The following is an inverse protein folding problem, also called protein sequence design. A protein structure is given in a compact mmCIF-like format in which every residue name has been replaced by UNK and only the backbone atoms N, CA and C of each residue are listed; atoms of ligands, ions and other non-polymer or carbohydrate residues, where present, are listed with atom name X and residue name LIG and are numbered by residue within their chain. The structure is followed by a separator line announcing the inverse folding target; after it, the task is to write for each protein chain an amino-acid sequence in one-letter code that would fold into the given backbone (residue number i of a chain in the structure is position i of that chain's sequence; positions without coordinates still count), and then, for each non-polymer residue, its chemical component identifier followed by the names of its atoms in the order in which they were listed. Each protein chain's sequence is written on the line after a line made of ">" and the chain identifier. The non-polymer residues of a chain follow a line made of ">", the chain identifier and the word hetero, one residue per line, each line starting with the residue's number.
data_IF_572290725261
#
_entry.id   IF_572290725261
#
_cell.length_a   1.000
_cell.length_b   1.000
_cell.length_c   1.000
_cell.angle_alpha   90.00
_cell.angle_beta   90.00
_cell.angle_gamma   90.00
#
_symmetry.space_group_name_H-M   'P 1'
#
loop_
_entity.id
_entity.type
_entity.pdbx_description
1 polymer ?
#
# COMPACT_ATOMS: atom_id res chain seq x y z
N UNK A 1 7.42 -6.70 17.49
CA UNK A 1 8.30 -7.01 16.44
C UNK A 1 8.18 -8.52 17.10
N UNK A 2 8.39 -9.34 17.94
CA UNK A 2 8.21 -10.43 18.67
C UNK A 2 7.06 -11.20 18.55
N UNK A 3 5.85 -11.03 18.41
CA UNK A 3 4.46 -11.60 18.40
C UNK A 3 4.50 -11.81 16.86
N UNK A 4 4.78 -10.78 15.79
CA UNK A 4 4.67 -11.44 14.48
C UNK A 4 5.97 -12.38 14.26
N UNK A 5 6.92 -11.92 14.10
CA UNK A 5 8.32 -12.79 14.20
C UNK A 5 8.50 -14.07 14.60
N UNK A 6 7.72 -14.47 15.80
CA UNK A 6 7.61 -16.00 16.77
C UNK A 6 6.61 -16.19 17.11
N UNK A 7 5.87 -15.59 16.87
CA UNK A 7 4.72 -16.47 17.48
C UNK A 7 3.57 -16.25 16.16
N UNK A 8 3.50 -15.59 15.37
CA UNK A 8 2.98 -15.40 13.98
C UNK A 8 1.42 -14.23 14.66
N UNK A 9 1.71 -13.92 15.45
CA UNK A 9 0.18 -12.64 15.86
C UNK A 9 1.05 -11.97 16.27
N UNK A 10 0.11 -10.53 15.92
CA UNK A 10 0.02 -9.13 16.64
C UNK A 10 -1.16 -8.43 15.77
N UNK A 11 -0.66 -7.37 16.67
CA UNK A 11 -1.94 -5.76 15.87
C UNK A 11 -0.67 -4.91 15.39
N UNK A 12 -1.06 -4.34 14.64
CA UNK A 12 -0.59 -3.26 13.53
C UNK A 12 1.10 -2.70 13.94
N UNK A 13 0.82 -2.37 15.77
CA UNK A 13 2.28 -2.01 16.36
C UNK A 13 3.01 -3.40 16.19
N UNK A 14 2.37 -4.13 16.41
CA UNK A 14 3.53 -5.26 16.35
C UNK A 14 4.07 -5.88 14.69
N UNK A 15 3.60 -5.28 13.70
CA UNK A 15 3.83 -5.66 12.40
C UNK A 15 4.76 -4.68 11.56
N UNK A 16 4.18 -3.06 12.39
CA UNK A 16 4.90 -1.78 11.60
C UNK A 16 6.50 -2.29 12.53
N UNK A 17 6.73 -1.96 14.01
CA UNK A 17 7.92 -2.87 14.37
C UNK A 17 8.27 -3.76 13.87
N UNK A 18 8.15 -5.00 13.20
CA UNK A 18 8.40 -6.27 13.14
C UNK A 18 9.14 -5.06 11.96
N UNK A 19 8.26 -5.16 10.55
CA UNK A 19 9.03 -4.46 9.85
C UNK A 19 10.01 -3.06 9.58
N UNK A 20 9.76 -2.58 10.29
CA UNK A 20 11.18 -0.91 11.06
C UNK A 20 12.46 -2.42 11.24
N UNK A 21 11.93 -2.91 12.01
CA UNK A 21 13.31 -4.13 12.99
C UNK A 21 14.16 -4.77 11.06
N UNK A 22 13.27 -5.02 10.63
CA UNK A 22 14.09 -5.95 9.51
C UNK A 22 14.75 -5.09 8.58
N UNK A 23 14.27 -3.73 7.94
CA UNK A 23 14.71 -2.50 7.25
C UNK A 23 15.46 -2.26 8.03
N UNK A 24 15.89 -1.86 9.30
CA UNK A 24 17.01 -1.40 10.02
C UNK A 24 18.23 -2.63 9.87
N UNK A 25 18.15 -3.70 9.61
CA UNK A 25 18.85 -4.78 9.92
C UNK A 25 19.49 -5.13 8.22
N UNK A 26 18.74 -4.78 7.48
CA UNK A 26 18.72 -4.55 5.49
C UNK A 26 19.51 -3.34 5.70
N UNK A 27 19.59 -1.99 6.46
CA UNK A 27 20.13 -1.16 5.95
C UNK A 27 19.38 -0.17 5.36
N UNK A 28 18.12 -0.40 5.35
CA UNK A 28 16.92 0.49 4.81
C UNK A 28 16.54 0.99 5.73
N UNK A 29 16.74 2.54 5.56
CA UNK A 29 15.80 3.19 6.01
C UNK A 29 14.21 3.62 6.83
N UNK A 30 14.18 3.23 8.11
CA UNK A 30 12.56 2.57 8.00
C UNK A 30 11.60 3.67 9.17
N UNK A 31 10.84 4.34 9.41
CA UNK A 31 10.15 5.55 10.52
C UNK A 31 8.55 4.33 10.13
N UNK A 32 8.33 4.19 11.41
CA UNK A 32 7.17 4.25 11.53
C UNK A 32 5.83 5.05 12.01
N UNK A 33 4.78 5.26 11.70
CA UNK A 33 3.78 6.03 11.66
C UNK A 33 2.77 5.76 12.39
N UNK A 34 2.36 6.67 13.48
CA UNK A 34 0.83 6.70 14.11
C UNK A 34 0.32 7.12 13.62
N UNK A 35 -1.06 6.87 13.48
CA UNK A 35 -2.33 7.59 12.79
C UNK A 35 -3.96 6.98 13.32
N UNK A 36 -4.49 7.14 12.07
CA UNK A 36 -6.20 6.40 12.14
C UNK A 36 -6.43 5.60 10.83
N UNK A 37 -7.08 4.77 10.86
CA UNK A 37 -8.06 4.60 9.95
C UNK A 37 -9.10 4.47 10.39
N UNK A 38 -9.85 5.61 9.47
CA UNK A 38 -11.52 5.50 10.17
C UNK A 38 -11.39 6.11 12.01
N UNK A 39 -12.06 5.89 12.36
CA UNK A 39 -11.95 5.85 13.61
C UNK A 39 -10.76 4.86 14.46
N UNK A 40 -10.49 4.37 14.10
CA UNK A 40 -9.23 3.10 14.79
C UNK A 40 -8.40 3.55 14.45
N UNK A 41 -7.40 3.82 15.75
CA UNK A 41 -5.80 3.89 15.74
C UNK A 41 -4.63 2.94 15.32
N UNK A 42 -4.08 3.69 14.64
CA UNK A 42 -3.41 2.37 13.65
C UNK A 42 -1.71 2.62 13.42
N UNK A 43 -1.12 1.62 13.28
CA UNK A 43 0.36 2.24 13.19
C UNK A 43 1.22 1.19 11.68
N UNK A 44 1.14 2.39 11.26
CA UNK A 44 2.02 1.35 9.79
C UNK A 44 4.01 2.23 9.55
N UNK A 45 4.18 1.82 8.00
CA UNK A 45 5.94 2.61 8.32
C UNK A 45 5.63 3.46 7.03
N UNK A 46 6.77 4.23 6.69
CA UNK A 46 7.86 4.26 5.84
C UNK A 46 9.24 4.07 5.44
N UNK A 47 9.25 3.40 4.49
CA UNK A 47 10.59 2.76 4.02
C UNK A 47 11.09 3.53 2.81
N UNK A 48 12.33 3.97 2.90
CA UNK A 48 13.31 4.49 1.85
C UNK A 48 13.82 3.45 1.54
N UNK A 49 13.83 4.06 -0.30
CA UNK A 49 13.98 2.85 -1.29
C UNK A 49 14.99 3.72 -2.41
N UNK A 50 16.24 3.88 -2.87
CA UNK A 50 17.03 4.59 -3.61
C UNK A 50 16.97 5.79 -3.27
N UNK A 51 16.64 6.35 -2.44
CA UNK A 51 16.28 7.73 -1.93
C UNK A 51 14.90 8.34 -1.99
N UNK A 52 14.10 7.28 -2.43
CA UNK A 52 12.28 8.25 -2.44
C UNK A 52 12.02 7.22 -1.17
N UNK A 53 10.90 8.21 -0.72
CA UNK A 53 10.17 6.95 0.38
C UNK A 53 8.64 6.85 0.22
N UNK A 54 8.08 6.14 0.50
CA UNK A 54 7.16 5.54 0.32
C UNK A 54 6.32 4.85 1.45
N UNK A 55 5.31 4.85 1.32
CA UNK A 55 4.39 4.25 2.50
C UNK A 55 3.63 2.47 2.31
N UNK A 56 4.35 1.96 3.40
CA UNK A 56 4.02 0.71 3.55
C UNK A 56 2.97 -0.02 4.86
N UNK A 57 2.23 -0.59 4.74
CA UNK A 57 1.64 -1.06 5.52
C UNK A 57 1.36 -2.89 6.03
N UNK A 58 2.29 -3.33 6.09
CA UNK A 58 2.44 -4.68 6.61
C UNK A 58 0.85 -5.28 7.25
N UNK A 59 0.33 -4.95 7.99
CA UNK A 59 -0.92 -5.43 8.91
C UNK A 59 -1.93 -5.83 7.58
N UNK A 60 -2.52 -4.51 6.56
CA UNK A 60 -3.56 -4.34 5.81
C UNK A 60 -3.37 -5.51 4.55
N UNK A 61 -1.38 -5.97 3.99
CA UNK A 61 -1.46 -6.62 3.76
C UNK A 61 -0.95 -7.85 3.96
N UNK A 62 -1.24 -8.25 5.29
CA UNK A 62 -1.52 -9.56 5.76
C UNK A 62 -2.77 -9.38 5.65
N UNK A 63 -3.46 -10.19 5.12
CA UNK A 63 -4.61 -10.72 4.29
C UNK A 63 -5.06 -12.34 5.16
N UNK A 64 -6.24 -12.45 6.06
CA UNK A 64 -6.41 -13.70 6.75
C UNK A 64 -6.60 -14.91 5.50
N UNK A 65 -7.11 -14.43 4.00
CA UNK A 65 -7.30 -15.23 2.73
C UNK A 65 -5.54 -15.39 2.35
N UNK A 66 -5.18 -16.95 2.14
CA UNK A 66 -3.67 -17.22 1.66
C UNK A 66 -3.62 -16.47 0.28
N UNK A 67 -3.79 -15.21 0.28
CA UNK A 67 -3.22 -13.86 -0.47
C UNK A 67 -2.11 -13.15 -0.32
N UNK A 68 -0.66 -13.06 0.07
CA UNK A 68 -0.34 -11.71 -0.35
C UNK A 68 -0.52 -10.90 -0.81
N UNK A 69 -1.20 -9.73 -0.93
CA UNK A 69 -1.79 -8.81 -1.46
C UNK A 69 -0.43 -7.53 -1.08
N UNK A 70 -0.78 -6.72 -2.04
CA UNK A 70 0.70 -5.82 -2.21
C UNK A 70 -0.19 -4.62 -2.35
N UNK A 71 -1.54 -4.45 -2.00
CA UNK A 71 -2.09 -2.93 -2.09
C UNK A 71 -1.83 -1.87 -1.07
N UNK A 72 -1.30 -2.21 -0.12
CA UNK A 72 -0.16 -0.91 0.87
C UNK A 72 1.01 -1.35 0.79
N UNK A 73 1.52 -1.52 -0.18
CA UNK A 73 3.38 -1.61 -0.64
C UNK A 73 3.66 -0.82 -0.91
N UNK A 74 4.43 0.33 -0.89
CA UNK A 74 5.02 1.31 -1.74
C UNK A 74 4.48 2.13 -2.11
N UNK A 75 3.29 2.99 -1.49
CA UNK A 75 2.31 3.97 -1.86
C UNK A 75 2.75 5.49 -1.34
N UNK A 76 2.29 6.01 -2.97
CA UNK A 76 2.36 7.26 -1.88
C UNK A 76 1.75 8.31 -0.90
N UNK A 77 1.94 9.28 -0.58
CA UNK A 77 1.26 9.71 0.63
C UNK A 77 -0.70 9.99 0.42
N UNK A 78 -0.70 10.44 -1.36
CA UNK A 78 -2.29 11.04 -1.87
C UNK A 78 -2.63 8.93 -1.78
N UNK A 79 -2.12 7.90 -2.34
CA UNK A 79 -2.81 6.84 -1.99
C UNK A 79 -2.99 6.04 -1.23
N UNK A 80 -2.49 6.37 -0.03
CA UNK A 80 -2.47 5.80 1.72
C UNK A 80 -3.71 6.57 2.08
N UNK A 81 -3.37 7.58 2.11
CA UNK A 81 -3.93 9.24 2.82
C UNK A 81 -5.67 8.89 1.91
N UNK A 82 -5.89 7.74 0.97
CA UNK A 82 -7.40 7.64 0.58
C UNK A 82 -8.25 7.00 2.13
N UNK A 83 -7.55 6.02 2.70
CA UNK A 83 -7.67 5.06 3.99
C UNK A 83 -7.38 5.38 5.40
N UNK A 84 -5.93 6.03 5.35
CA UNK A 84 -5.59 6.50 6.33
C UNK A 84 -5.22 7.68 6.87
N UNK A 85 -4.77 8.13 7.91
CA UNK A 85 -4.56 9.79 8.40
C UNK A 85 -3.06 9.65 9.31
N UNK A 86 -2.44 9.84 9.02
CA UNK A 86 -1.12 10.10 10.18
C UNK A 86 -1.82 11.38 11.27
N UNK A 87 -1.29 10.96 12.31
CA UNK A 87 -1.13 12.13 13.49
C UNK A 87 -0.84 12.99 13.19
N UNK A 88 -1.37 14.07 13.23
CA UNK A 88 -0.57 15.37 13.43
C UNK A 88 -0.13 15.93 14.92
N UNK A 89 0.77 15.66 15.38
CA UNK A 89 0.56 15.55 16.82
C UNK A 89 1.26 17.01 17.43
N UNK A 90 1.81 17.99 16.16
CA UNK A 90 1.81 19.21 16.37
C UNK A 90 0.53 19.87 16.63
N UNK A 91 -0.63 19.80 16.22
CA UNK A 91 -1.95 20.90 16.00
C UNK A 91 -2.53 20.64 17.84
N UNK A 92 -1.87 19.34 18.31
CA UNK A 92 -2.75 19.35 19.68
C UNK A 92 -1.57 19.35 20.64
N UNK A 93 -0.30 19.51 20.49
CA UNK A 93 0.57 20.36 21.45
C UNK A 93 1.16 21.54 21.83
N UNK A 94 0.14 22.42 22.85
CA UNK A 94 0.55 23.46 22.83
C UNK A 94 1.74 23.87 22.90
N UNK A 95 2.76 25.02 22.62
CA UNK A 95 3.95 25.50 22.49
C UNK A 95 4.76 25.58 24.05
N UNK A 96 4.18 25.84 24.81
CA UNK A 96 4.28 26.09 26.21
C UNK A 96 4.57 25.16 27.03
N UNK A 97 4.40 23.53 26.67
CA UNK A 97 4.30 22.50 27.50
C UNK A 97 5.63 21.52 26.94
N UNK A 98 6.28 22.20 25.95
CA UNK A 98 7.80 21.28 25.51
C UNK A 98 8.76 21.82 26.59
N UNK A 99 9.15 21.01 27.05
CA UNK A 99 10.74 20.25 27.88
C UNK A 99 11.47 19.99 26.74
N UNK A 100 12.12 21.39 26.01
CA UNK A 100 13.19 20.90 24.93
C UNK A 100 13.99 19.78 25.00
N UNK A 101 13.49 18.59 24.91
CA UNK A 101 14.05 17.39 24.61
C UNK A 101 14.07 17.02 23.44
N UNK A 102 15.34 17.45 22.85
CA UNK A 102 15.77 17.29 21.59
C UNK A 102 15.26 15.58 21.17
N UNK A 103 15.03 14.91 21.55
CA UNK A 103 15.19 13.96 21.10
C UNK A 103 13.70 12.61 20.89
N UNK A 104 12.93 13.88 21.83
CA UNK A 104 11.46 13.81 20.91
C UNK A 104 11.24 14.41 19.50
N UNK A 105 12.13 15.02 19.13
CA UNK A 105 11.00 15.56 17.91
C UNK A 105 11.77 14.58 16.41
N UNK A 106 12.63 13.76 17.42
CA UNK A 106 12.86 12.87 15.71
C UNK A 106 11.96 11.32 15.69
N UNK A 107 11.35 11.27 16.56
CA UNK A 107 9.99 10.47 16.52
C UNK A 107 8.73 11.01 15.31
N UNK A 108 8.63 12.16 15.01
CA UNK A 108 7.57 12.88 15.29
C UNK A 108 7.56 13.24 13.23
N UNK A 109 8.96 12.95 12.65
CA UNK A 109 8.77 13.18 11.34
C UNK A 109 7.94 11.93 10.32
N UNK A 110 7.18 12.51 9.64
CA UNK A 110 6.50 11.80 8.77
C UNK A 110 7.05 12.76 7.11
N UNK A 111 7.94 11.31 6.40
CA UNK A 111 8.59 11.63 5.58
C UNK A 111 7.43 12.00 4.38
N UNK A 112 7.53 12.42 3.40
CA UNK A 112 6.77 12.93 1.89
C UNK A 112 7.70 11.58 1.21
N UNK A 113 5.99 10.98 0.92
CA UNK A 113 5.92 9.53 0.22
C UNK A 113 5.42 10.21 -1.48
N UNK A 114 5.92 10.59 -2.33
CA UNK A 114 5.76 11.51 -3.85
C UNK A 114 5.76 10.45 -4.71
N UNK A 115 6.87 9.09 -4.88
CA UNK A 115 7.25 8.64 -6.22
C UNK A 115 6.63 7.09 -5.77
N UNK A 116 6.11 6.93 -7.40
CA UNK A 116 5.31 5.87 -7.78
C UNK A 116 5.99 4.52 -8.71
N UNK A 117 7.63 4.89 -8.11
CA UNK A 117 9.06 4.17 -9.24
C UNK A 117 8.74 2.47 -8.67
N UNK A 118 8.61 2.37 -7.52
CA UNK A 118 8.18 1.10 -6.67
C UNK A 118 7.12 0.62 -6.01
N UNK A 119 6.43 1.61 -6.48
CA UNK A 119 4.67 1.05 -6.40
C UNK A 119 4.54 -0.83 -7.21
N UNK A 120 4.11 -1.70 -6.46
CA UNK A 120 4.42 -2.99 -7.32
C UNK A 120 3.27 -2.96 -8.24
N UNK A 121 2.40 -1.97 -7.94
CA UNK A 121 1.07 -2.11 -9.29
C UNK A 121 1.58 -1.55 -10.54
N UNK A 122 2.37 -0.27 -10.36
CA UNK A 122 2.78 0.50 -11.55
C UNK A 122 4.05 -0.35 -12.37
N UNK A 123 4.25 -1.66 -11.39
CA UNK A 123 5.38 -1.82 -11.77
C UNK A 123 4.98 -3.17 -13.08
N UNK A 124 3.91 -3.84 -12.15
CA UNK A 124 3.45 -5.22 -12.49
C UNK A 124 2.12 -5.31 -13.17
N UNK A 125 1.10 -4.41 -13.35
CA UNK A 125 -0.09 -4.70 -13.59
C UNK A 125 -0.37 -3.93 -14.47
N UNK A 126 -0.85 -4.27 -15.89
CA UNK A 126 -1.19 -3.70 -17.20
C UNK A 126 -1.70 -2.53 -17.07
N UNK A 127 -1.68 -1.43 -17.91
CA UNK A 127 -2.48 -0.26 -17.79
C UNK A 127 -3.89 0.31 -18.58
N UNK A 128 -4.79 0.03 -18.81
CA UNK A 128 -6.50 0.10 -19.27
C UNK A 128 -6.46 1.53 -19.62
N UNK A 129 -6.24 1.62 -20.80
CA UNK A 129 -6.39 3.26 -21.58
C UNK A 129 -7.79 3.49 -22.24
N UNK A 130 -8.49 2.66 -22.77
CA UNK A 130 -9.44 3.11 -23.30
C UNK A 130 -10.56 1.15 -23.29
N UNK A 131 -11.92 0.79 -23.56
CA UNK A 131 -12.34 -0.35 -23.85
C UNK A 131 -12.30 -0.49 -25.71
N UNK A 132 -11.26 -0.73 -25.89
CA UNK A 132 -11.28 -1.28 -27.38
C UNK A 132 -10.39 -2.50 -27.78
N UNK A 133 -10.13 -2.83 -28.92
CA UNK A 133 -9.81 -4.28 -29.52
C UNK A 133 -8.21 -4.09 -28.84
N UNK A 134 -7.31 -2.77 -28.81
CA UNK A 134 -6.00 -3.32 -28.62
C UNK A 134 -6.06 -3.18 -27.08
N UNK A 135 -7.20 -2.35 -26.46
CA UNK A 135 -6.72 -3.01 -24.34
C UNK A 135 -7.53 -3.98 -24.08
N UNK A 136 -8.55 -5.17 -24.88
CA UNK A 136 -8.57 -6.14 -25.03
C UNK A 136 -7.77 -7.30 -24.89
N UNK A 137 -6.65 -6.92 -25.59
CA UNK A 137 -4.99 -8.36 -25.44
C UNK A 137 -4.68 -7.84 -24.14
N UNK A 138 -5.00 -6.35 -23.48
CA UNK A 138 -4.17 -5.86 -22.40
C UNK A 138 -4.52 -6.84 -21.14
N UNK A 139 -6.45 -7.12 -20.83
CA UNK A 139 -6.76 -7.91 -20.29
C UNK A 139 -6.71 -9.18 -20.22
N UNK A 140 -6.62 -9.82 -21.19
CA UNK A 140 -6.47 -11.08 -22.05
C UNK A 140 -5.06 -11.83 -21.66
N UNK A 141 -3.94 -10.95 -21.91
CA UNK A 141 -2.71 -10.99 -21.14
C UNK A 141 -2.43 -10.91 -19.96
N UNK A 142 -3.01 -10.62 -19.14
CA UNK A 142 -3.39 -10.15 -17.62
C UNK A 142 -3.81 -11.14 -16.72
N UNK A 143 -5.19 -12.17 -17.40
CA UNK A 143 -5.66 -12.91 -17.18
C UNK A 143 -4.49 -14.72 -17.62
N UNK A 144 -3.89 -14.71 -18.83
CA UNK A 144 -3.49 -15.61 -19.15
C UNK A 144 -1.89 -15.67 -18.43
N UNK A 145 -1.49 -14.35 -18.23
CA UNK A 145 -0.18 -14.42 -17.12
C UNK A 145 -0.85 -14.83 -15.77
N UNK A 146 -1.55 -14.57 -15.04
CA UNK A 146 -1.83 -14.81 -14.05
C UNK A 146 -2.51 -16.44 -13.56
N UNK A 147 -3.16 -17.34 -14.77
CA UNK A 147 -3.18 -18.16 -15.14
C UNK A 147 -2.11 -19.25 -15.28
N UNK A 148 -1.45 -18.95 -15.99
CA UNK A 148 0.20 -19.41 -15.77
C UNK A 148 1.21 -19.56 -14.24
N UNK A 149 0.49 -18.09 -13.61
CA UNK A 149 1.50 -18.49 -12.31
C UNK A 149 0.52 -19.00 -11.50
N UNK A 150 -0.89 -19.61 -11.67
CA UNK A 150 -1.21 -20.17 -10.89
C UNK A 150 -2.20 -19.18 -9.62
N UNK A 151 -1.88 -17.80 -9.69
CA UNK A 151 -2.56 -16.81 -9.54
C UNK A 151 -3.98 -17.06 -9.36
N UNK A 152 -5.22 -16.59 -8.75
CA UNK A 152 -6.24 -16.90 -9.04
C UNK A 152 -7.15 -15.11 -8.94
N UNK A 153 -6.20 -14.03 -9.05
CA UNK A 153 -6.48 -12.97 -9.44
C UNK A 153 -5.51 -12.22 -10.21
N UNK A 154 -5.55 -10.91 -11.11
CA UNK A 154 -4.82 -10.41 -11.28
C UNK A 154 -5.40 -8.69 -11.52
N UNK A 155 -4.26 -7.95 -11.80
CA UNK A 155 -4.27 -6.45 -11.43
C UNK A 155 -4.40 -5.73 -12.82
N UNK A 156 -5.28 -4.53 -12.47
CA UNK A 156 -5.40 -3.70 -13.90
C UNK A 156 -5.38 -2.00 -13.48
N UNK A 157 -4.44 -1.34 -13.92
CA UNK A 157 -4.61 -0.14 -13.21
C UNK A 157 -5.33 0.65 -14.53
N UNK A 158 -6.19 1.34 -14.10
CA UNK A 158 -7.32 2.20 -14.70
C UNK A 158 -6.60 3.43 -15.04
N UNK A 159 -6.46 4.22 -16.41
CA UNK A 159 -5.89 5.23 -16.46
C UNK A 159 -6.87 6.30 -15.85
N UNK A 160 -6.30 7.34 -15.33
CA UNK A 160 -7.19 8.59 -15.23
C UNK A 160 -8.02 9.11 -15.90
N UNK A 161 -8.25 9.03 -16.83
CA UNK A 161 -9.07 9.55 -18.42
C UNK A 161 -10.30 8.61 -18.35
N UNK A 162 -10.34 7.25 -17.66
CA UNK A 162 -11.58 6.57 -18.16
C UNK A 162 -12.11 6.78 -16.25
N UNK A 163 -13.49 6.94 -16.45
CA UNK A 163 -14.60 6.82 -15.24
C UNK A 163 -14.52 5.48 -15.00
N UNK A 164 -14.14 5.73 -13.34
CA UNK A 164 -13.92 4.24 -12.61
C UNK A 164 -15.11 3.07 -12.69
N UNK A 165 -16.31 3.70 -11.87
CA UNK A 165 -17.67 2.76 -12.34
C UNK A 165 -17.98 2.36 -13.63
N UNK A 166 -17.78 3.76 -14.50
CA UNK A 166 -17.86 2.91 -16.01
C UNK A 166 -17.31 1.79 -16.16
N UNK A 167 -15.71 2.12 -15.96
CA UNK A 167 -14.56 1.22 -16.22
C UNK A 167 -14.74 -0.53 -15.63
N UNK A 168 -15.52 -0.75 -14.21
CA UNK A 168 -15.79 -1.71 -13.20
C UNK A 168 -17.06 -1.99 -13.65
N UNK A 169 -17.70 -1.65 -14.07
CA UNK A 169 -18.79 -2.15 -14.84
C UNK A 169 -18.72 -2.40 -16.18
N UNK A 170 -17.80 -2.05 -17.28
CA UNK A 170 -17.54 -2.72 -18.69
C UNK A 170 -16.65 -3.91 -18.04
N UNK A 171 -16.23 -4.48 -17.19
CA UNK A 171 -15.24 -4.86 -17.34
C UNK A 171 -16.10 -6.15 -16.42
N UNK A 172 -16.65 -6.40 -15.43
CA UNK A 172 -17.51 -6.84 -14.91
C UNK A 172 -19.03 -7.53 -15.22
N UNK A 173 -19.57 -6.14 -15.68
CA UNK A 173 -20.57 -6.08 -16.20
C UNK A 173 -21.41 -7.26 -17.71
N UNK A 174 -20.38 -6.30 -18.49
CA UNK A 174 -20.84 -6.62 -20.13
C UNK A 174 -19.80 -7.67 -20.43
N UNK A 175 -19.58 -8.69 -19.14
CA UNK A 175 -18.74 -9.77 -19.49
C UNK A 175 -17.39 -10.32 -20.20
N UNK A 176 -16.86 -9.40 -20.31
CA UNK A 176 -14.78 -9.12 -20.62
C UNK A 176 -14.28 -9.96 -19.19
N UNK A 177 -14.84 -10.56 -18.16
CA UNK A 177 -14.46 -11.19 -17.40
C UNK A 177 -14.96 -12.21 -17.58
N UNK A 178 -15.75 -12.33 -17.41
CA UNK A 178 -17.14 -14.08 -17.79
C UNK A 178 -16.86 -14.41 -18.82
N UNK A 179 -15.88 -14.24 -19.90
CA UNK A 179 -15.83 -14.82 -21.04
C UNK A 179 -14.60 -15.53 -20.78
N UNK A 180 -13.81 -15.25 -20.17
CA UNK A 180 -12.18 -16.15 -19.47
C UNK A 180 -12.13 -17.23 -18.84
N UNK A 181 -13.72 -17.00 -17.90
CA UNK A 181 -13.59 -18.32 -16.81
C UNK A 181 -14.08 -19.76 -17.26
N UNK A 182 -14.65 -19.74 -18.73
CA UNK A 182 -14.69 -21.19 -19.11
C UNK A 182 -13.32 -21.84 -19.68
#
# INVERSE_FOLDING_TARGET
>A
AYGVLVDGKAICEGYARAFQLLCNKLGIECVSIAGMTGDVGHEWNCAKIDGNWYQVDVTWNDSQDDFSNYYYFNLTDEQMYSSHRADDLFDEIEPDNYNNDENLIGNLYVPECNSTEYNYYNQTAPILYAFDEENDNTISNALANSAVSGDNYFNIIVDDSLDFEDAYSTLVQDGYVVNYIE
#
